data_IF_636582004959
#
_entry.id   IF_636582004959
#
_cell.length_a   1.000
_cell.length_b   1.000
_cell.length_c   1.000
_cell.angle_alpha   90.00
_cell.angle_beta   90.00
_cell.angle_gamma   90.00
#
_symmetry.space_group_name_H-M   'P 1'
#
loop_
_entity.id
_entity.type
_entity.pdbx_description
1 polymer ?
#
# COMPACT_ATOMS: atom_id res chain seq x y z
N UNK A 1 49.06 -13.21 13.11
CA UNK A 1 49.13 -12.41 12.03
C UNK A 1 47.60 -13.40 11.75
N UNK A 2 46.51 -13.31 12.42
CA UNK A 2 44.97 -13.93 11.70
C UNK A 2 44.01 -12.54 12.28
N UNK A 3 43.74 -11.79 11.49
CA UNK A 3 42.97 -10.95 12.12
C UNK A 3 41.16 -11.17 11.32
N UNK A 4 39.95 -11.90 12.33
CA UNK A 4 39.36 -12.25 11.81
C UNK A 4 37.45 -11.02 12.22
N UNK A 5 37.83 -10.54 11.08
CA UNK A 5 36.68 -9.54 10.99
C UNK A 5 34.93 -10.49 10.37
N UNK A 6 34.35 -10.91 11.43
CA UNK A 6 32.63 -10.70 11.26
C UNK A 6 31.92 -10.95 12.45
N UNK A 7 31.46 -10.26 12.57
CA UNK A 7 30.48 -9.80 13.75
C UNK A 7 28.99 -8.81 13.41
N UNK A 8 28.62 -9.27 12.40
CA UNK A 8 27.44 -8.82 11.66
C UNK A 8 26.08 -8.75 12.97
N UNK A 9 25.78 -7.25 13.06
CA UNK A 9 24.94 -6.77 13.77
C UNK A 9 23.70 -7.27 13.59
N UNK A 10 22.76 -8.24 13.47
CA UNK A 10 21.89 -8.65 12.95
C UNK A 10 20.65 -7.17 13.89
N UNK A 11 20.71 -5.66 13.53
CA UNK A 11 19.55 -5.91 14.63
C UNK A 11 18.62 -5.71 14.03
N UNK A 12 17.71 -6.75 14.95
CA UNK A 12 16.44 -7.03 14.87
C UNK A 12 16.16 -5.55 15.45
N UNK A 13 15.39 -5.10 15.13
CA UNK A 13 14.93 -3.72 14.70
C UNK A 13 13.71 -3.66 16.32
N UNK A 14 13.72 -3.54 17.39
CA UNK A 14 12.89 -4.12 18.48
C UNK A 14 12.04 -3.33 17.89
N UNK A 15 10.63 -3.77 17.95
CA UNK A 15 9.36 -2.82 17.27
C UNK A 15 9.15 -2.10 18.67
N UNK A 16 8.93 -0.87 18.94
CA UNK A 16 8.65 -0.27 20.09
C UNK A 16 7.23 -0.36 20.29
N UNK A 17 6.85 -0.92 21.49
CA UNK A 17 5.60 -1.42 22.06
C UNK A 17 4.63 0.05 21.38
N UNK A 18 3.10 -0.79 21.00
CA UNK A 18 2.30 0.58 20.79
C UNK A 18 1.49 1.06 21.84
N UNK A 19 1.39 1.92 21.73
CA UNK A 19 0.82 3.01 22.97
C UNK A 19 -0.91 2.92 22.88
N UNK A 20 -1.39 2.98 22.00
CA UNK A 20 -2.96 2.29 21.71
C UNK A 20 -2.95 0.40 21.04
N UNK A 21 -4.43 0.31 21.44
CA UNK A 21 -4.75 -1.25 21.19
C UNK A 21 -5.14 -0.92 19.77
N UNK A 22 -4.95 -1.98 19.34
CA UNK A 22 -4.69 -2.43 17.63
C UNK A 22 -6.36 -2.29 16.98
N UNK A 23 -6.81 -1.38 15.93
CA UNK A 23 -8.33 -1.20 15.58
C UNK A 23 -8.19 -2.40 14.20
N UNK A 24 -9.20 -2.34 13.87
CA UNK A 24 -9.19 -3.13 12.30
C UNK A 24 -8.50 -2.32 11.38
N UNK A 25 -8.45 -0.87 11.32
CA UNK A 25 -7.68 -0.56 10.86
C UNK A 25 -5.94 -0.83 10.30
N UNK A 26 -5.41 -0.89 11.31
CA UNK A 26 -4.13 -1.95 11.81
C UNK A 26 -3.78 -2.75 10.73
N UNK A 27 -4.59 -4.17 10.62
CA UNK A 27 -4.72 -4.75 9.53
C UNK A 27 -4.16 -4.08 8.31
N UNK A 28 -5.23 -3.35 7.72
CA UNK A 28 -4.94 -2.73 6.42
C UNK A 28 -3.93 -1.77 6.24
N UNK A 29 -3.56 -1.13 7.06
CA UNK A 29 -2.43 -0.07 7.47
C UNK A 29 -0.99 -0.86 7.14
N UNK A 30 -1.07 -1.78 7.97
CA UNK A 30 0.01 -3.66 7.97
C UNK A 30 0.13 -3.30 6.40
N UNK A 31 -0.96 -4.08 5.93
CA UNK A 31 -0.71 -4.39 4.42
C UNK A 31 -0.23 -3.66 3.41
N UNK A 32 -0.81 -2.22 3.60
CA UNK A 32 -0.14 -1.25 2.64
C UNK A 32 1.41 -1.13 2.96
N UNK A 33 1.91 -1.08 3.90
CA UNK A 33 3.24 -1.23 4.16
C UNK A 33 4.15 -2.02 3.54
N UNK A 34 3.80 -3.64 4.20
CA UNK A 34 3.51 -4.48 3.19
C UNK A 34 4.21 -4.43 1.72
N UNK A 35 3.28 -3.30 0.99
CA UNK A 35 3.02 -3.46 -0.48
C UNK A 35 3.98 -2.35 -1.18
N UNK A 36 4.65 -1.48 -0.37
CA UNK A 36 5.48 -0.12 -0.50
C UNK A 36 6.87 -0.42 -0.17
N UNK A 37 7.77 -0.87 -0.77
CA UNK A 37 9.09 -1.00 -0.11
C UNK A 37 9.26 0.31 0.22
N UNK A 38 10.43 0.51 1.14
CA UNK A 38 10.95 1.83 1.97
C UNK A 38 9.43 2.28 2.55
N UNK A 39 8.38 1.65 3.05
CA UNK A 39 7.73 2.20 3.70
C UNK A 39 8.18 2.01 5.37
N UNK A 40 8.06 2.68 5.89
CA UNK A 40 8.22 2.76 7.56
C UNK A 40 7.27 3.01 8.73
N UNK A 41 6.12 3.65 8.17
CA UNK A 41 4.85 3.66 9.23
C UNK A 41 4.20 4.51 7.85
N UNK A 42 2.57 3.94 8.68
CA UNK A 42 1.69 4.57 8.25
C UNK A 42 0.63 4.82 9.22
N UNK A 43 -0.65 6.33 8.93
CA UNK A 43 -1.09 6.66 10.18
C UNK A 43 -2.44 7.20 9.52
N UNK A 44 -3.76 6.60 9.81
CA UNK A 44 -5.16 7.53 9.84
C UNK A 44 -5.05 8.65 10.96
N UNK A 45 -5.76 9.74 10.47
CA UNK A 45 -6.04 10.76 11.17
C UNK A 45 -7.22 11.67 10.76
N UNK A 46 -7.61 11.96 11.35
CA UNK A 46 -8.58 12.95 11.15
C UNK A 46 -8.40 14.25 11.18
N UNK A 47 -9.65 15.39 11.20
CA UNK A 47 -9.40 16.65 10.70
C UNK A 47 -8.84 17.34 11.79
N UNK A 48 -8.84 17.39 13.62
CA UNK A 48 -8.24 17.70 14.05
C UNK A 48 -6.77 17.49 14.56
N UNK A 49 -6.04 16.38 13.48
CA UNK A 49 -4.89 15.77 13.84
C UNK A 49 -4.74 14.67 15.01
N UNK A 50 -5.84 14.36 14.91
CA UNK A 50 -5.64 12.98 16.38
C UNK A 50 -5.58 11.59 15.39
N UNK A 51 -5.01 10.98 15.71
CA UNK A 51 -4.45 9.41 15.52
C UNK A 51 -5.64 8.70 15.11
N UNK A 52 -6.27 8.15 14.59
CA UNK A 52 -7.26 7.23 14.86
C UNK A 52 -6.61 6.03 15.24
N UNK A 53 -5.74 5.42 13.93
CA UNK A 53 -4.79 4.23 13.93
C UNK A 53 -3.43 4.66 13.17
N UNK A 54 -2.60 3.84 13.83
CA UNK A 54 -0.98 3.54 12.73
C UNK A 54 -0.91 2.42 12.98
N UNK A 55 0.20 2.18 12.03
CA UNK A 55 1.14 1.01 11.73
C UNK A 55 2.73 1.01 11.58
N UNK A 56 3.47 0.00 11.61
CA UNK A 56 5.07 0.06 11.50
C UNK A 56 5.66 0.18 12.70
N UNK A 57 7.00 0.73 11.95
CA UNK A 57 8.27 0.26 13.02
C UNK A 57 8.94 1.55 13.52
N UNK A 58 8.42 2.97 13.62
CA UNK A 58 8.76 4.08 13.82
C UNK A 58 8.31 3.95 15.32
N UNK A 59 8.69 5.10 16.29
CA UNK A 59 8.52 5.21 17.61
C UNK A 59 6.69 6.12 17.32
N UNK A 60 5.81 5.80 17.99
CA UNK A 60 4.18 6.01 18.09
C UNK A 60 4.06 7.62 18.13
N UNK A 61 5.01 7.99 19.00
CA UNK A 61 5.11 9.61 19.31
C UNK A 61 5.41 10.58 18.14
N UNK A 62 6.50 9.64 17.45
CA UNK A 62 6.96 10.42 16.03
C UNK A 62 5.73 9.77 15.24
N UNK A 63 5.36 9.47 14.98
CA UNK A 63 4.06 8.90 14.22
C UNK A 63 2.95 9.76 14.14
N UNK A 64 2.57 10.11 15.52
CA UNK A 64 1.27 11.11 15.95
C UNK A 64 1.78 12.31 15.63
N UNK A 65 2.50 12.81 15.83
CA UNK A 65 3.18 14.06 15.56
C UNK A 65 3.19 14.48 14.11
N UNK A 66 3.77 13.40 13.58
CA UNK A 66 4.16 13.27 12.13
C UNK A 66 2.45 13.27 11.17
N UNK A 67 1.27 12.54 12.19
CA UNK A 67 0.45 12.20 10.85
C UNK A 67 -0.44 13.83 11.57
N UNK A 68 -0.30 14.39 12.73
CA UNK A 68 -0.96 15.61 13.00
C UNK A 68 -0.66 16.79 12.12
N UNK A 69 1.04 17.43 12.01
CA UNK A 69 1.41 17.89 11.33
C UNK A 69 1.11 18.04 9.85
N UNK A 70 0.88 16.89 9.20
CA UNK A 70 0.71 16.75 7.88
C UNK A 70 -0.70 17.51 7.93
N UNK A 71 -1.28 16.95 8.72
CA UNK A 71 -3.12 17.41 8.31
C UNK A 71 -3.16 18.65 8.12
N UNK A 72 -2.51 19.34 9.40
CA UNK A 72 -2.27 20.92 9.33
C UNK A 72 -1.57 21.39 7.84
N UNK A 73 -0.90 20.53 7.39
CA UNK A 73 -0.63 21.23 5.86
C UNK A 73 -1.77 20.80 4.87
N UNK A 74 -2.11 19.58 4.97
CA UNK A 74 -3.28 18.91 3.98
C UNK A 74 -4.41 20.22 4.18
N UNK A 75 -4.94 20.64 5.42
CA UNK A 75 -5.90 22.08 5.27
C UNK A 75 -5.50 23.40 5.06
N UNK A 76 -3.95 23.67 4.98
CA UNK A 76 -3.56 24.94 4.02
C UNK A 76 -3.89 24.90 2.98
N UNK A 77 -3.32 23.44 2.44
CA UNK A 77 -3.32 23.75 1.26
C UNK A 77 -4.63 23.51 0.36
N UNK A 78 -5.69 22.98 1.13
CA UNK A 78 -7.09 23.08 0.88
C UNK A 78 -7.23 24.47 0.54
N UNK A 79 -6.74 25.12 1.50
CA UNK A 79 -7.40 26.87 1.74
C UNK A 79 -6.55 27.65 0.16
N UNK A 80 -5.43 26.77 -0.18
CA UNK A 80 -4.02 28.06 -1.11
C UNK A 80 -5.32 27.85 -2.47
N UNK A 81 -4.76 28.63 -3.59
CA UNK A 81 -5.25 28.26 -4.90
C UNK A 81 -5.20 27.06 -5.72
N UNK A 82 -4.32 26.05 -4.67
CA UNK A 82 -4.70 24.79 -5.52
C UNK A 82 -5.89 24.15 -4.97
N UNK A 83 -6.40 24.49 -4.04
CA UNK A 83 -7.97 24.03 -3.61
C UNK A 83 -7.68 22.50 -3.04
N UNK A 84 -8.44 21.99 -2.95
CA UNK A 84 -8.44 20.64 -2.67
C UNK A 84 -7.52 19.50 -3.29
N UNK A 85 -6.48 19.00 -2.22
CA UNK A 85 -5.59 18.28 -3.18
C UNK A 85 -5.79 16.63 -2.18
N UNK A 86 -6.13 15.67 -3.40
CA UNK A 86 -6.19 14.18 -3.01
C UNK A 86 -5.32 13.84 -2.37
N UNK A 87 -3.90 14.39 -2.50
CA UNK A 87 -2.65 13.61 -2.72
C UNK A 87 -1.87 14.99 -2.37
N UNK A 88 -0.80 14.79 -1.48
CA UNK A 88 0.72 15.30 -1.75
C UNK A 88 1.26 14.46 -1.35
N UNK A 89 2.52 15.05 -2.24
CA UNK A 89 3.72 13.18 -2.42
C UNK A 89 5.23 14.13 -1.82
N UNK A 90 5.63 14.52 -1.24
CA UNK A 90 6.86 14.99 -0.67
C UNK A 90 8.01 14.26 -0.35
N UNK A 91 8.91 14.65 -1.16
CA UNK A 91 10.70 14.02 -1.27
C UNK A 91 11.51 14.60 -0.27
N UNK A 92 11.47 14.34 0.87
CA UNK A 92 12.80 15.19 1.94
C UNK A 92 14.23 14.44 1.89
N UNK A 93 15.14 15.09 2.21
CA UNK A 93 16.79 14.46 2.23
C UNK A 93 16.47 13.45 3.50
N UNK A 94 15.90 13.45 4.55
CA UNK A 94 15.47 12.45 5.29
C UNK A 94 14.78 11.47 5.50
N UNK A 95 13.19 11.95 5.23
CA UNK A 95 12.24 10.87 5.08
C UNK A 95 11.52 11.60 4.19
N UNK A 96 10.66 10.61 3.39
CA UNK A 96 9.59 11.13 1.97
C UNK A 96 8.36 10.80 2.98
N UNK A 97 7.10 11.84 2.51
CA UNK A 97 5.54 11.31 2.48
C UNK A 97 5.30 11.27 1.71
N UNK A 98 3.68 10.46 1.47
CA UNK A 98 2.27 10.35 0.82
C UNK A 98 1.21 10.90 2.25
N UNK A 99 0.89 11.69 1.51
CA UNK A 99 -0.63 12.14 2.08
C UNK A 99 -1.31 11.99 1.76
N UNK A 100 -2.57 11.23 1.57
CA UNK A 100 -3.46 11.14 0.71
C UNK A 100 -5.11 11.63 1.64
N UNK A 101 -5.86 12.53 1.13
CA UNK A 101 -7.37 12.59 1.53
C UNK A 101 -8.18 11.84 1.57
N UNK A 102 -8.52 11.19 2.35
CA UNK A 102 -9.95 9.60 1.97
C UNK A 102 -11.04 10.58 2.01
N UNK A 103 -11.38 11.30 3.53
CA UNK A 103 -12.76 12.21 3.09
C UNK A 103 -12.69 13.37 3.75
N UNK A 104 -13.33 14.89 3.51
CA UNK A 104 -12.92 15.76 3.95
C UNK A 104 -12.22 15.71 5.44
N UNK A 105 -12.60 15.27 6.22
CA UNK A 105 -12.23 15.15 7.79
C UNK A 105 -11.11 14.12 7.91
N UNK A 106 -10.76 13.39 7.49
CA UNK A 106 -9.53 12.10 7.40
C UNK A 106 -8.85 12.07 6.30
N UNK A 107 -7.44 11.67 6.89
CA UNK A 107 -6.23 11.84 5.62
C UNK A 107 -5.46 10.13 6.22
N UNK A 108 -4.63 9.87 4.87
CA UNK A 108 -3.67 8.53 4.85
C UNK A 108 -2.13 8.80 5.25
N UNK A 109 -1.72 9.06 6.54
CA UNK A 109 -0.21 9.44 6.47
C UNK A 109 0.74 8.84 6.03
N UNK A 110 1.85 8.16 4.90
CA UNK A 110 3.12 7.71 5.23
C UNK A 110 3.91 8.52 5.34
N UNK A 111 5.18 7.35 5.89
CA UNK A 111 5.88 8.14 6.16
C UNK A 111 7.37 7.13 5.55
N UNK A 112 7.72 7.66 4.40
CA UNK A 112 8.30 6.67 3.37
C UNK A 112 10.35 6.84 3.43
N UNK A 113 11.07 5.66 3.43
CA UNK A 113 12.30 6.29 3.15
C UNK A 113 12.78 7.19 2.16
N UNK A 114 13.37 8.32 2.14
CA UNK A 114 14.14 9.15 0.81
C UNK A 114 13.77 9.09 -0.27
N UNK A 115 14.04 7.62 -0.89
CA UNK A 115 13.76 7.70 -2.36
C UNK A 115 12.48 6.92 -2.91
N UNK A 116 12.00 6.54 -1.78
CA UNK A 116 10.35 5.71 -2.04
C UNK A 116 8.98 6.19 -1.97
N UNK A 117 8.73 7.87 -1.83
CA UNK A 117 7.91 8.81 -2.21
C UNK A 117 7.19 8.35 -3.86
N UNK A 118 8.20 9.02 -4.95
CA UNK A 118 7.59 8.33 -6.25
C UNK A 118 7.47 6.76 -6.75
N UNK A 119 7.94 6.16 -5.81
CA UNK A 119 7.99 4.91 -6.50
C UNK A 119 6.51 3.73 -5.40
N UNK A 120 6.32 4.70 -5.07
CA UNK A 120 4.69 3.79 -4.33
C UNK A 120 4.02 3.64 -5.12
N UNK A 121 3.29 2.16 -4.79
CA UNK A 121 2.03 1.40 -6.00
C UNK A 121 0.98 2.58 -5.90
N UNK A 122 0.75 2.96 -6.86
CA UNK A 122 -0.56 3.33 -6.72
C UNK A 122 -1.50 2.67 -6.52
N UNK A 123 -1.51 1.08 -7.49
CA UNK A 123 -2.81 0.40 -6.75
C UNK A 123 -3.11 -0.29 -5.40
N UNK A 124 -1.98 -0.13 -4.62
CA UNK A 124 -1.57 -0.77 -3.57
C UNK A 124 -2.02 0.72 -2.59
N UNK A 125 -1.78 2.05 -2.57
CA UNK A 125 -2.92 3.32 -2.21
C UNK A 125 -3.69 3.17 -2.02
N UNK A 126 -4.32 2.49 -3.80
CA UNK A 126 -5.93 2.51 -4.44
C UNK A 126 -6.70 1.47 -3.18
N UNK A 127 -6.30 0.65 -3.16
CA UNK A 127 -6.65 -0.61 -2.39
C UNK A 127 -6.75 -0.55 -1.06
N UNK A 128 -5.60 -0.01 -0.57
CA UNK A 128 -5.73 0.64 0.92
C UNK A 128 -6.71 1.71 1.47
N UNK A 129 -6.91 2.79 0.16
CA UNK A 129 -7.66 3.64 0.47
C UNK A 129 -9.15 3.44 0.67
N UNK A 130 -9.79 2.23 -0.35
CA UNK A 130 -11.35 1.56 -0.43
C UNK A 130 -11.23 0.82 0.55
N UNK A 131 -10.77 0.32 1.32
CA UNK A 131 -10.32 -1.15 2.50
C UNK A 131 -10.74 -0.03 3.72
N UNK A 132 -10.07 1.38 3.65
CA UNK A 132 -9.94 1.69 4.86
C UNK A 132 -11.65 2.73 5.28
N UNK A 133 -11.96 3.31 3.96
CA UNK A 133 -13.32 3.76 3.46
C UNK A 133 -14.60 2.70 3.84
N UNK A 134 -13.92 1.41 3.58
CA UNK A 134 -14.98 0.29 3.81
C UNK A 134 -15.34 0.01 5.71
N UNK A 135 -14.42 -0.32 5.67
CA UNK A 135 -13.69 -0.70 7.17
C UNK A 135 -14.54 0.46 8.45
N UNK A 136 -14.52 1.98 7.45
CA UNK A 136 -15.61 2.92 8.29
C UNK A 136 -16.43 3.22 7.90
N UNK A 137 -17.18 2.66 7.30
CA UNK A 137 -18.26 2.51 6.25
C UNK A 137 -18.77 4.44 5.69
N UNK A 138 -17.76 4.65 5.19
CA UNK A 138 -17.63 5.95 4.32
C UNK A 138 -18.22 5.36 3.02
N UNK A 139 -19.32 6.26 2.64
CA UNK A 139 -19.01 5.95 1.37
C UNK A 139 -17.74 6.75 0.06
N UNK A 140 -17.25 6.15 -0.43
CA UNK A 140 -16.61 6.05 -1.86
C UNK A 140 -16.81 6.65 -2.95
N UNK A 141 -17.45 7.64 -4.12
CA UNK A 141 -17.62 7.70 -5.37
C UNK A 141 -16.89 6.67 -6.41
N UNK A 142 -15.57 6.05 -5.51
CA UNK A 142 -14.58 5.39 -6.36
C UNK A 142 -14.70 4.12 -6.25
N UNK A 143 -15.15 2.75 -6.77
CA UNK A 143 -14.45 1.47 -7.05
C UNK A 143 -13.30 1.31 -6.77
N UNK A 144 -12.40 0.65 -6.06
CA UNK A 144 -11.39 0.13 -6.18
C UNK A 144 -11.30 -0.72 -7.65
N UNK A 145 -10.68 -0.57 -8.29
CA UNK A 145 -10.60 -1.46 -9.69
C UNK A 145 -9.39 -2.59 -9.36
N UNK A 146 -8.86 -2.54 -8.29
CA UNK A 146 -7.48 -2.86 -7.51
C UNK A 146 -7.32 -4.10 -6.32
N UNK A 147 -7.21 -5.29 -6.31
CA UNK A 147 -6.91 -5.69 -5.48
C UNK A 147 -5.87 -6.48 -5.26
N UNK A 148 -4.77 -6.42 -4.29
CA UNK A 148 -3.68 -7.32 -4.30
C UNK A 148 -4.02 -8.41 -4.14
N UNK A 149 -3.46 -9.47 -4.69
CA UNK A 149 -3.41 -11.02 -4.87
C UNK A 149 -1.96 -11.53 -4.90
N UNK A 150 -2.39 -12.94 -4.13
CA UNK A 150 -1.12 -13.83 -4.59
C UNK A 150 -1.17 -14.70 -5.56
N UNK A 151 -0.16 -14.53 -6.32
CA UNK A 151 -0.18 -15.64 -7.93
C UNK A 151 1.35 -16.38 -8.11
N UNK A 152 1.11 -17.68 -7.81
CA UNK A 152 1.88 -18.15 -8.48
C UNK A 152 1.78 -18.51 -9.97
N UNK A 153 3.47 -18.53 -10.15
CA UNK A 153 4.05 -18.19 -11.65
C UNK A 153 4.51 -19.23 -11.83
N UNK A 154 4.51 -19.72 -13.78
CA UNK A 154 4.84 -20.83 -14.26
C UNK A 154 6.60 -20.72 -14.04
N UNK A 155 7.06 -22.00 -13.55
CA UNK A 155 8.24 -21.97 -13.22
C UNK A 155 9.41 -21.71 -14.94
N UNK A 156 8.83 -22.16 -16.04
CA UNK A 156 9.78 -21.95 -17.30
C UNK A 156 9.82 -20.34 -17.54
N UNK A 157 8.51 -19.54 -17.22
CA UNK A 157 8.23 -17.82 -16.93
C UNK A 157 7.92 -17.39 -15.41
N UNK A 158 9.05 -17.24 -15.09
CA UNK A 158 8.40 -16.21 -13.74
C UNK A 158 7.55 -15.01 -13.92
N UNK A 159 6.97 -14.85 -14.89
CA UNK A 159 6.18 -13.22 -15.25
C UNK A 159 5.13 -13.99 -15.24
N UNK A 160 4.58 -14.99 -16.06
CA UNK A 160 3.22 -15.78 -16.33
C UNK A 160 2.90 -16.13 -15.02
N UNK A 161 1.52 -15.87 -15.00
CA UNK A 161 0.80 -16.28 -13.92
C UNK A 161 0.40 -17.88 -13.86
N UNK A 162 0.48 -18.32 -13.32
CA UNK A 162 -0.06 -19.99 -13.39
C UNK A 162 -1.60 -20.62 -11.98
N UNK A 163 -0.84 -19.77 -11.38
CA UNK A 163 -2.16 -19.92 -10.03
C UNK A 163 -2.39 -18.52 -9.51
N UNK A 164 -3.89 -18.26 -9.01
CA UNK A 164 -4.18 -17.12 -8.02
C UNK A 164 -4.42 -18.05 -6.85
N UNK A 165 -4.51 -16.94 -5.63
CA UNK A 165 -5.12 -17.37 -4.35
C UNK A 165 -6.86 -17.02 -4.11
N UNK A 166 -7.55 -17.33 -4.19
CA UNK A 166 -8.91 -17.03 -3.56
C UNK A 166 -9.53 -17.43 -2.40
N UNK A 167 -10.82 -17.69 -2.13
CA UNK A 167 -11.40 -18.15 -0.51
C UNK A 167 -11.15 -19.28 -0.52
N UNK A 168 -11.17 -20.28 -1.90
CA UNK A 168 -11.10 -21.55 -1.67
C UNK A 168 -9.48 -22.11 -1.79
N UNK A 169 -8.50 -21.19 -1.41
CA UNK A 169 -7.01 -21.56 -1.79
C UNK A 169 -7.08 -20.81 -3.14
N UNK A 170 -5.67 -21.62 -3.40
CA UNK A 170 -5.12 -22.06 -4.94
C UNK A 170 -5.60 -22.56 -5.97
N UNK A 171 -6.42 -21.47 -6.68
CA UNK A 171 -7.00 -21.90 -8.31
C UNK A 171 -5.85 -21.74 -9.47
N UNK A 172 -5.99 -22.76 -10.36
CA UNK A 172 -5.34 -22.56 -11.98
C UNK A 172 -5.78 -21.44 -12.11
N UNK A 173 -4.93 -20.94 -13.63
CA UNK A 173 -5.43 -19.64 -14.05
C UNK A 173 -5.35 -19.68 -15.42
N UNK A 174 -6.45 -19.93 -16.34
CA UNK A 174 -6.25 -19.64 -17.75
C UNK A 174 -5.69 -18.49 -18.79
N UNK A 175 -4.07 -18.24 -19.06
CA UNK A 175 -3.63 -16.86 -19.39
C UNK A 175 -4.28 -17.49 -20.92
N UNK A 176 -5.57 -16.33 -21.19
CA UNK A 176 -6.31 -16.12 -22.56
C UNK A 176 -5.17 -14.92 -23.45
N UNK A 177 -4.61 -13.84 -22.64
CA UNK A 177 -3.96 -12.94 -23.71
C UNK A 177 -2.59 -12.22 -22.84
N UNK A 178 -2.14 -11.63 -22.98
CA UNK A 178 -1.41 -10.23 -22.47
C UNK A 178 -1.46 -8.79 -23.08
N UNK A 179 -1.47 -7.96 -21.97
CA UNK A 179 -1.64 -6.55 -22.19
C UNK A 179 -0.44 -6.15 -22.77
N UNK A 180 -0.42 -5.30 -23.66
CA UNK A 180 0.39 -4.22 -23.84
C UNK A 180 0.39 -2.60 -23.50
N UNK A 181 1.33 -1.56 -23.42
CA UNK A 181 1.03 -0.48 -22.95
C UNK A 181 1.12 -0.08 -21.69
N UNK A 182 1.57 -1.12 -20.92
CA UNK A 182 1.66 -0.81 -19.37
C UNK A 182 3.00 -0.16 -19.14
N UNK A 183 3.19 0.05 -17.68
CA UNK A 183 4.33 0.93 -17.31
C UNK A 183 5.73 -0.17 -17.49
N UNK A 184 6.59 0.98 -16.87
CA UNK A 184 8.07 0.06 -17.68
C UNK A 184 8.48 -1.02 -16.46
N UNK A 185 8.49 -2.22 -17.11
CA UNK A 185 8.71 -3.53 -16.23
C UNK A 185 7.28 -4.23 -15.77
N UNK A 186 6.31 -3.47 -15.87
CA UNK A 186 4.65 -3.75 -15.57
C UNK A 186 4.39 -5.41 -16.70
N UNK A 187 3.79 -6.13 -16.36
CA UNK A 187 3.61 -6.99 -16.80
C UNK A 187 1.95 -7.32 -16.44
N UNK A 188 0.99 -7.27 -17.49
CA UNK A 188 -0.05 -7.99 -17.57
C UNK A 188 -0.90 -9.08 -18.49
N UNK A 189 -2.18 -9.44 -18.14
CA UNK A 189 -2.41 -10.82 -18.20
C UNK A 189 -4.22 -10.87 -18.00
N UNK A 190 -4.68 -10.82 -19.47
CA UNK A 190 -6.09 -11.21 -18.82
C UNK A 190 -6.04 -12.70 -18.71
N UNK A 191 -6.62 -13.25 -17.76
CA UNK A 191 -6.73 -14.76 -17.19
C UNK A 191 -8.21 -15.23 -17.14
N UNK A 192 -8.36 -16.17 -16.91
CA UNK A 192 -9.62 -16.91 -16.88
C UNK A 192 -9.78 -18.25 -15.82
N UNK A 193 -10.51 -17.98 -14.65
CA UNK A 193 -10.51 -19.15 -13.42
C UNK A 193 -11.51 -20.18 -13.85
N UNK A 194 -11.50 -21.07 -13.10
CA UNK A 194 -12.21 -22.25 -13.44
C UNK A 194 -13.75 -22.18 -13.29
N UNK A 195 -14.12 -20.87 -12.62
CA UNK A 195 -15.76 -20.56 -12.57
C UNK A 195 -16.02 -19.84 -13.62
N UNK A 196 -15.56 -19.74 -14.92
CA UNK A 196 -15.49 -19.09 -16.24
C UNK A 196 -15.29 -17.65 -15.93
N UNK A 197 -15.24 -16.95 -14.48
CA UNK A 197 -14.62 -15.44 -14.82
C UNK A 197 -13.77 -15.20 -15.08
N UNK A 198 -13.73 -14.11 -15.38
CA UNK A 198 -12.36 -13.51 -16.40
C UNK A 198 -12.09 -12.05 -15.52
N UNK A 199 -10.75 -12.15 -15.53
CA UNK A 199 -10.19 -10.91 -14.89
C UNK A 199 -9.03 -10.36 -15.35
N UNK A 200 -8.74 -9.60 -15.25
CA UNK A 200 -7.25 -8.73 -15.83
C UNK A 200 -6.19 -9.14 -14.42
N UNK A 201 -4.97 -9.61 -14.72
CA UNK A 201 -3.59 -9.22 -13.35
C UNK A 201 -2.68 -8.38 -13.90
N UNK A 202 -2.73 -7.89 -12.82
CA UNK A 202 -1.20 -6.86 -13.31
C UNK A 202 -0.20 -7.36 -12.50
N UNK A 203 0.91 -7.79 -12.66
CA UNK A 203 2.31 -7.79 -12.39
C UNK A 203 2.65 -6.06 -12.17
N UNK A 204 2.83 -5.58 -11.28
CA UNK A 204 3.85 -4.21 -11.05
C UNK A 204 5.42 -4.62 -11.03
N UNK A 205 6.31 -3.72 -11.19
CA UNK A 205 7.93 -3.75 -11.20
C UNK A 205 8.09 -4.32 -10.03
N UNK A 206 7.96 -4.38 -8.86
CA UNK A 206 8.27 -4.79 -7.87
C UNK A 206 7.70 -5.88 -7.24
N UNK A 207 7.20 -6.57 -8.49
CA UNK A 207 6.69 -8.27 -8.39
C UNK A 207 5.42 -8.34 -7.96
N UNK A 208 4.91 -7.25 -7.05
CA UNK A 208 3.23 -7.61 -6.43
C UNK A 208 2.11 -7.30 -7.52
N UNK A 209 1.36 -7.94 -7.36
CA UNK A 209 -0.68 -8.54 -8.51
C UNK A 209 -0.90 -7.73 -7.89
N UNK A 210 -2.08 -7.44 -8.82
CA UNK A 210 -2.94 -6.89 -8.49
C UNK A 210 -3.76 -7.32 -9.75
N UNK A 211 -5.64 -7.70 -8.88
CA UNK A 211 -6.68 -8.21 -10.35
C UNK A 211 -7.62 -6.99 -10.34
N UNK A 212 -8.27 -6.47 -11.02
CA UNK A 212 -9.39 -5.76 -11.50
C UNK A 212 -10.60 -6.04 -10.72
N UNK A 213 -10.84 -7.26 -10.21
CA UNK A 213 -11.90 -7.78 -9.75
C UNK A 213 -11.46 -8.68 -8.08
N UNK A 214 -12.24 -8.82 -7.54
CA UNK A 214 -12.00 -9.58 -6.41
C UNK A 214 -12.17 -11.61 -6.37
N UNK A 215 -11.27 -11.65 -6.41
CA UNK A 215 -11.06 -13.02 -6.84
C UNK A 215 -11.74 -14.63 -5.84
N UNK A 216 -12.79 -13.65 -4.73
CA UNK A 216 -13.75 -14.45 -4.34
C UNK A 216 -15.27 -14.81 -4.44
N UNK A 217 -15.37 -13.43 -5.79
CA UNK A 217 -16.83 -13.38 -6.87
C UNK A 217 -16.49 -14.52 -7.98
#
# INVERSE_FOLDING_TARGET
MTTSRNGGRNRTRRRLPRDQAPSSFTSILEDLLCAIPGAHAAALVDFEGETIDYAGGLDPYDVKVTAAHWQIVLAEVAGSRLGVSRQITVRAHRKSYIVRQLQPEYALVLVLHPRAAFAASHRALQEAEARLCAEAGWSTSRTTRWYCVDVETEASDRGRPARLRGAGGWQPVEVMGSMVGLGPREKGFRIRLPSGAEMLLIRERMGRWFADEHPET
#
